data_IF_328013014321
#
_entry.id   IF_328013014321
#
_cell.length_a   1.000
_cell.length_b   1.000
_cell.length_c   1.000
_cell.angle_alpha   90.00
_cell.angle_beta   90.00
_cell.angle_gamma   90.00
#
_symmetry.space_group_name_H-M   'P 1'
#
loop_
_entity.id
_entity.type
_entity.pdbx_description
1 polymer ?
#
# COMPACT_ATOMS: atom_id res chain seq x y z
N UNK A 1 4.34 2.84 -5.03
CA UNK A 1 2.75 2.79 -5.85
C UNK A 1 2.77 3.45 -7.06
N UNK A 2 3.49 4.60 -7.02
CA UNK A 2 2.84 5.75 -8.26
C UNK A 2 3.61 4.85 -9.37
N UNK A 3 4.70 4.11 -10.08
CA UNK A 3 5.01 3.38 -11.02
C UNK A 3 4.21 2.04 -10.90
N UNK A 4 3.64 1.37 -10.09
CA UNK A 4 3.25 0.11 -10.44
C UNK A 4 1.86 0.06 -11.51
N UNK A 5 1.61 1.30 -11.74
CA UNK A 5 0.65 1.02 -12.89
C UNK A 5 1.01 1.51 -14.59
N UNK A 6 2.45 2.04 -14.40
CA UNK A 6 3.51 2.00 -15.74
C UNK A 6 4.14 0.63 -15.90
N UNK A 7 4.88 0.02 -14.43
CA UNK A 7 5.42 -1.51 -14.29
C UNK A 7 4.34 -2.35 -14.82
N UNK A 8 3.00 -2.23 -14.83
CA UNK A 8 2.56 -3.56 -15.75
C UNK A 8 2.05 -3.21 -16.79
N UNK A 9 1.66 -1.79 -17.34
CA UNK A 9 2.01 -1.73 -18.69
C UNK A 9 3.11 -1.97 -19.44
N UNK A 10 4.44 -2.09 -19.01
CA UNK A 10 5.34 -2.32 -19.71
C UNK A 10 5.47 -4.16 -19.51
N UNK A 11 5.09 -4.46 -18.32
CA UNK A 11 5.16 -5.96 -18.73
C UNK A 11 4.72 -6.60 -19.56
N UNK A 12 3.11 -5.62 -20.38
CA UNK A 12 1.77 -5.92 -21.10
C UNK A 12 2.23 -5.83 -22.47
N UNK A 13 3.65 -4.79 -22.46
CA UNK A 13 3.66 -4.24 -23.61
C UNK A 13 5.29 -3.63 -24.03
N UNK A 14 5.83 -5.39 -24.34
CA UNK A 14 7.22 -4.71 -24.10
C UNK A 14 7.91 -4.22 -25.76
N UNK A 15 7.12 -4.15 -26.26
CA UNK A 15 7.46 -3.08 -27.57
C UNK A 15 7.11 -1.58 -27.28
N UNK A 16 6.26 -1.31 -26.45
CA UNK A 16 5.96 0.25 -26.24
C UNK A 16 6.00 0.21 -25.06
N UNK A 17 7.20 0.80 -24.58
CA UNK A 17 7.77 0.79 -22.55
C UNK A 17 7.31 2.30 -22.63
N UNK A 18 6.40 2.55 -21.11
CA UNK A 18 6.93 3.81 -20.94
C UNK A 18 7.78 3.58 -19.77
N UNK A 19 8.63 5.16 -19.70
CA UNK A 19 9.54 5.64 -18.94
C UNK A 19 8.67 5.72 -17.37
N UNK A 20 9.98 4.81 -16.64
CA UNK A 20 9.46 5.16 -15.15
C UNK A 20 9.18 6.62 -14.23
N UNK A 21 8.74 6.44 -13.57
CA UNK A 21 8.59 8.38 -13.14
C UNK A 21 9.64 8.09 -12.33
N UNK A 22 10.66 9.26 -11.81
CA UNK A 22 11.61 9.79 -11.42
C UNK A 22 11.40 10.36 -9.76
N UNK A 23 12.19 10.33 -8.57
CA UNK A 23 11.91 11.02 -7.47
C UNK A 23 11.47 11.38 -7.94
N UNK A 24 12.02 13.05 -8.58
CA UNK A 24 11.96 14.35 -8.58
C UNK A 24 9.99 14.88 -9.21
N UNK A 25 10.12 14.05 -10.47
CA UNK A 25 8.72 14.00 -11.05
C UNK A 25 7.56 13.29 -9.84
N UNK A 26 8.26 12.44 -9.06
CA UNK A 26 6.78 12.62 -7.90
C UNK A 26 6.61 13.44 -7.09
N UNK A 27 7.97 14.21 -6.47
CA UNK A 27 7.85 15.22 -6.00
C UNK A 27 6.98 16.61 -6.29
N UNK A 28 7.46 16.67 -7.36
CA UNK A 28 6.78 17.75 -8.68
C UNK A 28 5.24 17.43 -8.67
N UNK A 29 4.50 16.30 -8.72
CA UNK A 29 3.54 16.26 -8.96
C UNK A 29 2.38 15.28 -7.78
N UNK A 30 3.71 15.86 -6.81
CA UNK A 30 2.56 15.06 -5.05
C UNK A 30 2.56 16.64 -4.17
N UNK A 31 1.73 17.62 -4.26
CA UNK A 31 1.41 18.42 -3.55
C UNK A 31 1.39 17.93 -1.81
N UNK A 32 2.19 19.17 -0.88
CA UNK A 32 2.31 18.80 0.00
C UNK A 32 0.57 18.65 0.66
N UNK A 33 -0.81 19.07 0.41
CA UNK A 33 -1.97 19.13 0.48
C UNK A 33 -2.50 17.61 0.37
N UNK A 34 -2.15 17.22 -0.51
CA UNK A 34 -2.18 15.78 -0.68
C UNK A 34 -1.79 14.67 0.15
N UNK A 35 -0.45 14.73 0.37
CA UNK A 35 0.60 14.04 1.15
C UNK A 35 -0.27 13.84 2.94
N UNK A 36 -0.57 15.70 3.13
CA UNK A 36 -1.11 15.62 4.28
C UNK A 36 -2.93 13.93 4.34
N UNK A 37 -3.71 14.34 3.35
CA UNK A 37 -4.31 13.85 2.95
C UNK A 37 -4.65 12.34 2.99
N UNK A 38 -2.81 11.69 2.16
CA UNK A 38 -2.80 10.37 2.46
C UNK A 38 -2.10 9.97 3.35
N UNK A 39 -1.61 10.71 4.49
CA UNK A 39 -1.49 10.45 5.84
C UNK A 39 -2.96 10.27 6.44
N UNK A 40 -3.87 11.06 6.29
CA UNK A 40 -5.38 10.96 7.11
C UNK A 40 -5.46 9.64 6.50
N UNK A 41 -5.80 9.28 5.46
CA UNK A 41 -6.65 8.30 5.19
C UNK A 41 -5.66 6.81 5.30
N UNK A 42 -4.49 6.64 4.85
CA UNK A 42 -3.88 5.47 5.79
C UNK A 42 -3.91 5.56 7.58
N UNK A 43 -4.16 6.53 8.16
CA UNK A 43 -4.34 6.61 9.74
C UNK A 43 -5.64 6.34 10.16
N UNK A 44 -6.50 6.68 9.02
CA UNK A 44 -8.37 6.45 9.60
C UNK A 44 -8.11 4.47 8.77
N UNK A 45 -7.51 4.13 8.06
CA UNK A 45 -7.50 2.93 7.59
C UNK A 45 -7.10 1.98 8.77
N UNK A 46 -5.82 2.59 8.85
CA UNK A 46 -4.81 1.36 10.35
C UNK A 46 -6.33 1.53 11.57
N UNK A 47 -6.35 2.77 12.36
CA UNK A 47 -7.39 3.09 13.47
C UNK A 47 -9.00 1.82 13.15
N UNK A 48 -9.43 1.78 12.18
CA UNK A 48 -10.13 1.21 10.92
C UNK A 48 -10.16 -0.57 11.22
N UNK A 49 -8.73 -0.68 10.78
CA UNK A 49 -8.21 -2.32 10.99
C UNK A 49 -7.89 -2.89 12.02
N UNK A 50 -7.33 -1.76 12.58
CA UNK A 50 -6.98 -2.59 14.52
C UNK A 50 -8.28 -3.16 14.70
N UNK A 51 -9.42 -2.34 14.86
CA UNK A 51 -10.66 -2.73 15.62
C UNK A 51 -11.50 -3.97 15.35
N UNK A 52 -10.87 -4.87 14.60
CA UNK A 52 -11.20 -6.22 14.05
C UNK A 52 -11.57 -6.82 16.10
N UNK A 53 -12.58 -6.56 16.68
CA UNK A 53 -12.55 -7.70 17.68
C UNK A 53 -12.11 -9.29 17.14
N UNK A 54 -11.36 -9.83 16.84
CA UNK A 54 -10.76 -11.39 16.63
C UNK A 54 -10.84 -11.43 18.04
N UNK A 55 -11.98 -12.23 18.34
CA UNK A 55 -12.95 -13.34 19.02
C UNK A 55 -11.92 -14.29 18.70
N UNK A 56 -10.94 -14.74 19.94
CA UNK A 56 -10.18 -15.83 19.99
C UNK A 56 -11.38 -17.25 20.25
N UNK A 57 -11.40 -17.97 19.39
CA UNK A 57 -12.40 -18.98 19.67
C UNK A 57 -11.37 -19.78 20.96
N UNK A 58 -12.59 -20.40 21.96
CA UNK A 58 -11.67 -20.98 23.19
C UNK A 58 -10.83 -21.91 22.95
N UNK A 59 -10.52 -22.77 21.96
CA UNK A 59 -9.51 -23.95 21.69
C UNK A 59 -8.49 -23.39 21.44
N UNK A 60 -7.72 -22.88 21.96
CA UNK A 60 -6.36 -23.11 22.23
C UNK A 60 -5.31 -24.10 21.81
N UNK A 61 -5.27 -24.21 20.62
CA UNK A 61 -4.40 -25.01 19.63
C UNK A 61 -2.91 -24.97 19.81
N UNK A 62 -2.67 -24.45 20.87
CA UNK A 62 -1.09 -24.50 20.86
C UNK A 62 -0.77 -26.02 21.70
N UNK A 63 -0.01 -26.79 20.92
CA UNK A 63 0.29 -27.81 20.84
C UNK A 63 1.84 -27.54 21.89
N UNK A 64 2.22 -27.82 23.13
CA UNK A 64 3.07 -27.61 23.59
C UNK A 64 4.53 -28.49 22.92
N UNK A 65 5.50 -28.11 22.44
CA UNK A 65 6.49 -28.48 21.72
C UNK A 65 7.57 -29.07 22.85
N UNK A 66 7.77 -29.80 23.30
CA UNK A 66 8.33 -30.80 24.27
C UNK A 66 9.55 -31.19 23.20
#
# INVERSE_FOLDING_TARGET
LANQSVLIHNLKNPDNKKELLTAEVVELLTSPLELAAYKNAIMEAMFKGTKRNVESEDNSKNVTVG
#
